data_IF_428343875954
#
_entry.id   IF_428343875954
#
_cell.length_a   1.000
_cell.length_b   1.000
_cell.length_c   1.000
_cell.angle_alpha   90.00
_cell.angle_beta   90.00
_cell.angle_gamma   90.00
#
_symmetry.space_group_name_H-M   'P 1'
#
loop_
_entity.id
_entity.type
_entity.pdbx_description
1 polymer ?
#
# COMPACT_ATOMS: atom_id res chain seq x y z
N UNK A 1 -18.76 6.83 54.73
CA UNK A 1 -19.20 7.94 53.94
C UNK A 1 -18.21 7.07 52.90
N UNK A 2 -18.66 6.24 51.47
CA UNK A 2 -17.91 5.86 50.42
C UNK A 2 -18.02 7.17 49.38
N UNK A 3 -16.45 7.42 49.47
CA UNK A 3 -15.85 8.30 48.52
C UNK A 3 -15.99 7.37 46.94
N UNK A 4 -16.95 7.42 46.14
CA UNK A 4 -17.37 6.98 44.94
C UNK A 4 -15.75 7.02 43.92
N UNK A 5 -14.79 6.38 44.11
CA UNK A 5 -13.62 6.85 42.97
C UNK A 5 -14.62 6.41 41.51
N UNK A 6 -14.60 7.92 41.17
CA UNK A 6 -14.90 7.51 39.73
C UNK A 6 -13.50 7.23 38.89
N UNK A 7 -13.29 6.17 38.28
CA UNK A 7 -12.78 5.35 37.83
C UNK A 7 -12.32 6.60 36.06
N UNK A 8 -12.04 7.41 35.84
CA UNK A 8 -11.91 7.84 34.38
C UNK A 8 -11.46 6.63 33.80
N UNK A 9 -12.25 6.30 33.38
CA UNK A 9 -12.07 5.24 31.68
C UNK A 9 -11.29 6.50 30.97
N UNK A 10 -9.31 5.85 30.91
CA UNK A 10 -9.03 6.78 29.99
C UNK A 10 -9.28 7.16 28.42
N UNK A 11 -9.30 8.21 28.04
CA UNK A 11 -9.64 8.90 27.05
C UNK A 11 -9.82 7.86 25.74
N UNK A 12 -10.91 7.95 25.28
CA UNK A 12 -11.38 7.63 24.03
C UNK A 12 -9.86 8.47 22.99
N UNK A 13 -8.81 7.85 22.53
CA UNK A 13 -7.98 8.27 21.65
C UNK A 13 -8.55 8.45 20.25
N UNK A 14 -9.88 9.45 20.25
CA UNK A 14 -9.64 10.01 18.88
C UNK A 14 -8.60 10.01 18.19
N UNK A 15 -8.45 9.31 16.72
CA UNK A 15 -7.25 9.74 15.72
C UNK A 15 -6.95 10.90 15.58
N UNK A 16 -5.99 11.76 15.50
CA UNK A 16 -6.17 12.98 15.07
C UNK A 16 -6.12 13.24 13.59
N UNK A 17 -6.93 14.46 13.10
CA UNK A 17 -7.17 14.64 12.05
C UNK A 17 -6.06 14.82 10.84
N UNK A 18 -5.01 15.12 11.25
CA UNK A 18 -3.98 15.38 10.85
C UNK A 18 -3.18 14.11 10.19
N UNK A 19 -3.57 12.83 11.33
CA UNK A 19 -2.89 11.93 10.69
C UNK A 19 -4.02 11.18 9.68
N UNK A 20 -5.44 11.35 10.33
CA UNK A 20 -6.71 10.49 9.33
C UNK A 20 -6.18 11.16 8.08
N UNK A 21 -6.26 12.87 7.90
CA UNK A 21 -6.19 13.30 6.21
C UNK A 21 -4.91 12.73 5.73
N UNK A 22 -3.80 13.10 6.47
CA UNK A 22 -2.61 12.06 5.25
C UNK A 22 -2.54 10.75 5.10
N UNK A 23 -3.18 10.03 6.18
CA UNK A 23 -3.16 8.53 5.80
C UNK A 23 -4.32 8.94 4.07
N UNK A 24 -5.48 9.34 4.28
CA UNK A 24 -6.22 9.67 3.06
C UNK A 24 -4.99 9.95 1.96
N UNK A 25 -3.95 10.79 2.03
CA UNK A 25 -3.40 11.63 0.53
C UNK A 25 -2.48 10.81 -0.03
N UNK A 26 -2.08 9.79 1.51
CA UNK A 26 -1.18 8.80 0.83
C UNK A 26 -2.18 7.71 0.49
N UNK A 27 -3.21 7.31 0.82
CA UNK A 27 -4.01 6.42 0.42
C UNK A 27 -4.31 6.62 -1.29
N UNK A 28 -4.58 8.14 -1.22
CA UNK A 28 -5.06 8.23 -2.71
C UNK A 28 -4.15 8.19 -3.65
N UNK A 29 -2.80 8.96 -3.53
CA UNK A 29 -1.70 9.10 -4.14
C UNK A 29 -1.08 7.73 -5.02
N UNK A 30 -0.88 6.49 -3.47
CA UNK A 30 -0.45 5.54 -3.38
C UNK A 30 -1.51 4.74 -4.46
N UNK A 31 -2.33 4.63 -4.21
CA UNK A 31 -3.22 3.67 -4.82
C UNK A 31 -3.71 4.13 -6.26
N UNK A 32 -3.87 5.52 -6.50
CA UNK A 32 -3.75 5.77 -8.33
C UNK A 32 -1.93 5.65 -8.71
N UNK A 33 -0.94 5.16 -7.98
CA UNK A 33 -0.02 4.39 -8.83
C UNK A 33 0.28 3.51 -8.89
N UNK A 34 -0.09 3.08 -7.87
CA UNK A 34 -0.37 1.32 -8.23
C UNK A 34 -1.24 1.00 -9.19
N UNK A 35 -2.90 1.75 -9.12
CA UNK A 35 -3.47 0.90 -10.44
C UNK A 35 -2.88 1.60 -11.39
N UNK A 36 -1.92 2.38 -11.66
CA UNK A 36 -1.53 2.82 -13.14
C UNK A 36 -0.21 1.82 -13.45
N UNK A 37 0.39 1.87 -12.92
CA UNK A 37 1.31 1.04 -12.88
C UNK A 37 0.85 -0.78 -13.07
N UNK A 38 0.10 -1.51 -11.72
CA UNK A 38 -0.41 -2.35 -12.29
C UNK A 38 -1.70 -2.61 -13.91
N UNK A 39 -1.93 -1.84 -14.12
CA UNK A 39 -2.82 -1.84 -15.44
C UNK A 39 -1.76 -1.85 -16.62
N UNK A 40 -0.59 -1.03 -16.52
CA UNK A 40 0.36 -1.15 -17.73
C UNK A 40 1.02 -2.33 -17.41
N UNK A 41 1.38 -3.14 -16.39
CA UNK A 41 2.49 -4.22 -16.65
C UNK A 41 1.53 -5.70 -16.75
N UNK A 42 -0.08 -5.24 -16.45
CA UNK A 42 -1.17 -6.74 -16.80
C UNK A 42 -1.45 -6.42 -18.22
N UNK A 43 -1.59 -5.22 -18.82
CA UNK A 43 -2.33 -5.07 -19.89
C UNK A 43 -0.96 -4.56 -21.22
N UNK A 44 -0.23 -4.09 -21.14
CA UNK A 44 1.01 -3.97 -22.07
C UNK A 44 1.63 -5.23 -22.64
N UNK A 45 2.38 -4.87 -24.05
CA UNK A 45 3.15 -5.69 -24.54
C UNK A 45 4.65 -5.85 -23.74
N UNK A 46 4.90 -7.34 -23.49
CA UNK A 46 5.93 -7.38 -22.60
C UNK A 46 7.29 -6.40 -23.01
N UNK A 47 8.01 -6.63 -24.77
CA UNK A 47 8.49 -5.71 -25.16
C UNK A 47 8.37 -4.49 -25.16
N UNK A 48 7.48 -3.56 -25.05
CA UNK A 48 7.46 -2.35 -24.49
C UNK A 48 7.63 -2.26 -22.92
N UNK A 49 7.29 -3.21 -21.90
CA UNK A 49 7.48 -3.16 -20.77
C UNK A 49 8.85 -3.17 -20.41
N UNK A 50 9.84 -4.29 -21.12
CA UNK A 50 10.96 -4.12 -21.29
C UNK A 50 11.77 -2.29 -21.77
N UNK A 51 11.15 -2.36 -22.47
CA UNK A 51 11.86 -1.06 -23.31
C UNK A 51 11.97 0.03 -21.94
N UNK A 52 10.72 0.32 -21.15
CA UNK A 52 10.61 1.25 -20.35
C UNK A 52 10.79 1.19 -19.35
N UNK A 53 10.58 -0.12 -18.57
CA UNK A 53 11.39 -0.44 -17.32
C UNK A 53 12.68 -0.73 -16.90
N UNK A 54 13.01 -1.95 -18.39
CA UNK A 54 14.08 -2.58 -18.02
C UNK A 54 14.21 -4.01 -17.49
N UNK A 55 13.63 -4.01 -15.88
CA UNK A 55 13.66 -5.15 -15.20
C UNK A 55 12.63 -6.49 -16.18
N UNK A 56 11.84 -5.96 -16.63
CA UNK A 56 10.75 -7.18 -16.88
C UNK A 56 11.48 -8.35 -18.45
N UNK A 57 13.15 -7.75 -18.70
CA UNK A 57 14.04 -8.75 -19.50
C UNK A 57 14.20 -9.74 -18.51
N UNK A 58 14.61 -9.80 -17.78
CA UNK A 58 15.45 -10.75 -16.43
C UNK A 58 14.42 -11.52 -15.55
N UNK A 59 13.13 -11.77 -16.17
CA UNK A 59 12.00 -12.29 -15.41
C UNK A 59 10.76 -13.05 -16.64
N UNK A 60 10.42 -14.02 -16.17
CA UNK A 60 9.42 -14.55 -17.12
C UNK A 60 7.98 -13.75 -17.25
N UNK A 61 7.66 -13.62 -18.21
CA UNK A 61 6.72 -13.06 -19.14
C UNK A 61 5.12 -12.89 -17.86
N UNK A 62 5.32 -14.46 -17.44
CA UNK A 62 3.57 -14.66 -16.25
C UNK A 62 3.98 -13.56 -15.51
N UNK A 63 5.39 -13.68 -14.62
CA UNK A 63 5.61 -12.99 -13.61
C UNK A 63 5.60 -11.59 -13.65
N UNK A 64 5.71 -11.08 -14.56
CA UNK A 64 5.71 -9.28 -14.94
C UNK A 64 3.37 -9.49 -14.65
N UNK A 65 2.78 -10.12 -15.49
CA UNK A 65 1.51 -10.09 -14.85
C UNK A 65 0.82 -10.35 -14.17
N UNK A 66 1.61 -11.25 -13.09
CA UNK A 66 1.04 -11.49 -11.70
C UNK A 66 1.27 -10.34 -10.42
N UNK A 67 2.66 -9.33 -11.03
CA UNK A 67 3.20 -8.51 -10.55
C UNK A 67 2.43 -7.35 -10.91
N UNK A 68 1.61 -7.40 -11.88
CA UNK A 68 0.57 -6.58 -12.74
C UNK A 68 -0.68 -6.51 -11.80
N UNK A 69 -1.10 -7.64 -11.60
CA UNK A 69 -2.28 -8.14 -10.78
C UNK A 69 -2.35 -7.66 -9.82
N UNK A 70 -1.50 -7.93 -8.91
CA UNK A 70 -1.48 -8.20 -7.44
C UNK A 70 -1.17 -6.06 -7.26
N UNK A 71 -0.53 -5.49 -8.05
CA UNK A 71 -0.68 -3.50 -8.04
C UNK A 71 -1.62 -3.46 -8.37
N UNK A 72 -2.54 -3.70 -9.45
CA UNK A 72 -3.84 -3.56 -9.43
C UNK A 72 -4.69 -3.91 -8.55
N UNK A 73 -4.58 -4.67 -7.44
CA UNK A 73 -5.78 -5.52 -6.84
C UNK A 73 -5.13 -4.77 -5.04
N UNK A 74 -3.92 -4.27 -5.23
CA UNK A 74 -3.21 -3.71 -4.35
C UNK A 74 -3.63 -2.07 -3.82
N UNK A 75 -3.75 -1.34 -5.34
CA UNK A 75 -4.15 -0.25 -5.53
C UNK A 75 -5.65 -0.14 -4.85
N UNK A 76 -6.64 -1.25 -5.68
CA UNK A 76 -7.90 -1.02 -5.20
C UNK A 76 -8.20 -0.76 -3.77
N UNK A 77 -7.40 -2.04 -3.43
CA UNK A 77 -7.54 -2.66 -2.13
C UNK A 77 -7.40 -0.72 -1.36
N UNK A 78 -6.46 -0.18 -1.51
CA UNK A 78 -6.04 0.58 -0.49
C UNK A 78 -6.80 1.79 -0.69
N UNK A 79 -8.29 1.88 -1.72
CA UNK A 79 -9.26 3.37 -1.67
C UNK A 79 -10.23 2.48 -1.48
N UNK A 80 -11.02 1.59 -2.33
CA UNK A 80 -12.32 1.33 -2.50
C UNK A 80 -12.93 0.75 -1.05
N UNK A 81 -12.33 -0.55 -0.50
CA UNK A 81 -12.44 -0.91 0.98
C UNK A 81 -12.79 0.15 2.15
N UNK A 82 -11.95 1.44 2.19
CA UNK A 82 -11.99 2.53 2.94
C UNK A 82 -12.74 3.96 2.85
N UNK A 83 -13.04 3.81 1.53
CA UNK A 83 -14.00 4.78 0.50
C UNK A 83 -15.34 4.52 1.09
N UNK A 84 -15.53 2.75 0.87
CA UNK A 84 -17.16 2.64 0.83
C UNK A 84 -17.14 1.70 1.91
N UNK A 85 -16.32 1.94 3.07
CA UNK A 85 -16.42 1.21 4.95
C UNK A 85 -16.60 -0.01 4.32
N UNK A 86 -16.61 -0.56 3.47
CA UNK A 86 -17.37 -2.20 3.30
C UNK A 86 -16.22 -2.78 3.41
N UNK A 87 -16.19 -3.77 4.44
CA UNK A 87 -14.64 -4.60 4.60
C UNK A 87 -12.92 -3.64 4.95
N UNK A 88 -13.37 -2.97 5.72
CA UNK A 88 -12.60 -1.51 5.53
C UNK A 88 -10.93 -2.19 6.42
N UNK A 89 -10.79 -3.34 6.62
CA UNK A 89 -10.24 -4.29 7.12
C UNK A 89 -8.99 -4.90 5.69
N UNK A 90 -9.58 -4.87 4.70
CA UNK A 90 -8.52 -5.15 3.55
C UNK A 90 -7.93 -3.57 3.16
N UNK A 91 -8.06 -2.81 3.34
CA UNK A 91 -7.35 -1.29 3.56
C UNK A 91 -5.82 -1.62 3.62
N UNK A 92 -5.88 -1.92 5.11
CA UNK A 92 -4.27 -2.42 5.81
C UNK A 92 -3.65 -3.28 5.21
N UNK A 93 -4.87 -4.42 5.13
CA UNK A 93 -4.21 -5.82 4.18
C UNK A 93 -3.39 -5.91 2.80
N UNK A 94 -4.33 -4.65 2.07
CA UNK A 94 -3.44 -4.22 0.71
C UNK A 94 -2.10 -3.25 0.95
N UNK A 95 -2.25 -2.67 1.73
CA UNK A 95 -1.34 -2.22 2.50
C UNK A 95 0.02 -3.00 2.67
N UNK A 96 0.01 -4.25 3.36
CA UNK A 96 1.15 -4.89 3.66
C UNK A 96 1.60 -6.05 2.49
N UNK A 97 0.36 -6.33 1.67
CA UNK A 97 0.91 -7.00 0.23
C UNK A 97 1.79 -6.03 -0.32
N UNK A 98 1.17 -4.41 -0.53
CA UNK A 98 1.95 -4.08 -1.99
C UNK A 98 3.54 -3.35 -1.14
N UNK A 99 3.49 -3.58 0.26
CA UNK A 99 5.01 -3.21 0.95
C UNK A 99 5.47 -4.54 0.68
N UNK A 100 5.21 -5.73 0.71
CA UNK A 100 5.61 -7.03 0.51
C UNK A 100 6.54 -7.51 -1.10
N UNK A 101 5.29 -6.44 -2.45
CA UNK A 101 5.74 -6.56 -3.49
C UNK A 101 6.81 -5.71 -3.57
N UNK A 102 6.86 -4.41 -2.69
CA UNK A 102 7.82 -3.42 -3.17
C UNK A 102 9.33 -4.19 -2.45
N UNK A 103 9.14 -4.59 -0.74
CA UNK A 103 10.54 -5.43 -0.47
C UNK A 103 11.44 -6.83 -1.69
N UNK A 104 10.46 -7.22 -2.21
CA UNK A 104 10.67 -8.14 -3.18
C UNK A 104 11.48 -7.34 -4.04
N UNK A 105 10.76 -6.05 -4.52
CA UNK A 105 11.27 -5.47 -6.08
C UNK A 105 12.62 -4.89 -4.92
N UNK A 106 12.67 -4.45 -4.29
CA UNK A 106 13.75 -3.83 -3.37
C UNK A 106 14.88 -5.01 -3.31
N UNK A 107 14.96 -6.05 -2.90
CA UNK A 107 15.62 -7.46 -3.13
C UNK A 107 16.36 -7.86 -4.27
N UNK A 108 15.20 -7.74 -5.62
CA UNK A 108 15.66 -7.85 -6.82
C UNK A 108 16.35 -7.11 -7.32
N UNK A 109 16.71 -5.72 -7.46
CA UNK A 109 16.91 -4.62 -7.81
C UNK A 109 18.35 -4.88 -7.11
N UNK A 110 18.57 -5.25 -6.04
CA UNK A 110 19.79 -5.04 -5.13
C UNK A 110 20.70 -6.24 -5.93
N UNK A 111 20.07 -7.38 -5.81
CA UNK A 111 20.82 -8.92 -6.73
C UNK A 111 21.32 -8.65 -7.59
N UNK A 112 20.57 -8.01 -8.57
CA UNK A 112 21.05 -7.30 -9.85
C UNK A 112 22.42 -5.92 -9.96
N UNK A 113 22.30 -5.83 -9.26
CA UNK A 113 23.37 -4.28 -8.97
C UNK A 113 22.74 -3.16 -9.32
N UNK A 114 21.37 -3.24 -9.49
CA UNK A 114 20.56 -1.84 -9.76
C UNK A 114 19.90 -0.47 -8.72
N UNK A 115 21.96 -0.33 -7.63
CA UNK A 115 21.12 0.51 -7.14
C UNK A 115 20.39 1.94 -7.33
N UNK A 116 20.58 1.87 -8.48
CA UNK A 116 19.88 3.59 -8.72
C UNK A 116 18.20 3.88 -9.23
N UNK A 117 17.52 2.02 -8.94
CA UNK A 117 16.63 1.75 -9.25
C UNK A 117 15.65 1.57 -7.77
N UNK A 118 16.24 1.32 -6.43
CA UNK A 118 15.57 1.42 -4.85
C UNK A 118 15.19 2.76 -4.54
N UNK A 119 15.14 3.77 -4.77
CA UNK A 119 14.48 4.87 -4.19
C UNK A 119 12.91 4.67 -4.75
N UNK A 120 12.47 3.98 -5.86
CA UNK A 120 11.21 3.76 -6.16
C UNK A 120 10.80 2.70 -5.00
N UNK A 121 11.08 1.12 -5.18
CA UNK A 121 10.51 0.10 -4.41
C UNK A 121 10.34 0.82 -2.45
N UNK A 122 11.90 1.54 -2.32
CA UNK A 122 12.11 1.67 -0.98
C UNK A 122 10.83 3.26 -0.32
N UNK A 123 10.76 3.73 -1.04
CA UNK A 123 9.45 5.04 -0.52
C UNK A 123 7.86 4.62 -0.75
N UNK A 124 7.96 3.72 -2.44
CA UNK A 124 6.61 3.20 -2.07
C UNK A 124 6.13 2.06 -1.20
N UNK A 125 7.15 1.39 -0.74
CA UNK A 125 7.34 0.43 0.17
C UNK A 125 6.92 0.76 1.65
N UNK A 126 7.70 1.71 2.03
CA UNK A 126 7.74 2.98 3.21
C UNK A 126 6.02 3.31 3.14
N UNK A 127 5.41 3.64 2.34
CA UNK A 127 4.38 4.79 2.51
C UNK A 127 3.17 3.46 2.52
N UNK A 128 3.27 2.62 1.81
CA UNK A 128 2.70 0.93 1.87
C UNK A 128 2.48 0.54 3.17
N UNK A 129 3.93 0.38 4.30
CA UNK A 129 3.65 -0.15 5.41
C UNK A 129 3.12 0.67 6.61
N UNK A 130 2.93 2.31 6.44
CA UNK A 130 2.69 3.48 7.17
C UNK A 130 1.41 3.44 6.84
N UNK A 131 0.39 3.35 5.72
CA UNK A 131 -0.82 2.93 5.07
C UNK A 131 -1.47 1.82 6.37
N UNK A 132 -0.56 0.76 6.05
CA UNK A 132 -1.02 -0.22 6.78
C UNK A 132 -0.82 -0.33 8.21
N UNK A 133 0.19 0.54 9.02
CA UNK A 133 0.18 0.53 9.76
C UNK A 133 -1.06 1.66 10.58
N UNK A 134 -0.83 2.74 9.94
CA UNK A 134 -2.08 3.66 10.42
C UNK A 134 -3.41 3.46 10.97
N UNK A 135 -3.83 2.78 9.31
CA UNK A 135 -4.89 2.03 9.17
C UNK A 135 -5.15 0.46 9.77
N UNK A 136 -4.39 0.38 10.56
CA UNK A 136 -4.32 -1.15 11.26
C UNK A 136 -5.03 -0.87 12.95
N UNK A 137 -3.70 0.50 12.87
CA UNK A 137 -3.25 0.37 14.65
C UNK A 137 -3.82 2.09 15.51
N UNK A 138 -3.86 2.87 13.72
CA UNK A 138 -4.13 4.46 14.61
C UNK A 138 -4.97 5.10 14.20
N UNK A 139 -6.11 5.13 13.37
CA UNK A 139 -6.45 5.58 12.34
C UNK A 139 -7.70 4.61 11.60
N UNK A 140 -8.21 3.60 12.15
CA UNK A 140 -8.87 2.61 11.48
C UNK A 140 -10.29 3.23 11.44
N UNK A 141 -10.81 3.01 9.66
CA UNK A 141 -12.32 3.23 9.30
C UNK A 141 -13.08 2.20 9.79
N UNK A 142 -14.21 3.09 10.08
CA UNK A 142 -15.24 1.68 10.64
C UNK A 142 -15.86 1.50 9.89
N UNK A 143 -16.63 -0.12 9.82
CA UNK A 143 -17.41 -0.03 8.88
C UNK A 143 -18.75 0.62 8.24
N UNK A 144 -19.60 0.16 7.84
CA UNK A 144 -21.07 0.48 7.61
C UNK A 144 -22.12 -0.47 8.07
#
# INVERSE_FOLDING_TARGET
>A
MMKKMSVRVSGDVRPSKALHLGLWVVQGLLGAMFLAAGAMKATQPIAVLVDTLGWPAAVPAALVRVIGVAELLGGLGLILPAATRVKPMLTPLAGVGLAMVMLLATIFHISHGELGALPIPLVLGGLAAFVAWGRAAKAPIAPR
#
